data_IF_109884067951
#
_entry.id   IF_109884067951
#
_cell.length_a   1.000
_cell.length_b   1.000
_cell.length_c   1.000
_cell.angle_alpha   90.00
_cell.angle_beta   90.00
_cell.angle_gamma   90.00
#
_symmetry.space_group_name_H-M   'P 1'
#
loop_
_entity.id
_entity.type
_entity.pdbx_description
1 polymer ?
2 non-polymer ?
3 water ?
#
# COMPACT_ATOMS: atom_id res chain seq x y z
N UNK A 11 18.36 5.98 -16.49
CA UNK A 11 17.69 6.53 -15.26
C UNK A 11 18.23 7.95 -15.25
N UNK A 12 17.46 8.97 -14.89
CA UNK A 12 17.99 10.35 -14.73
C UNK A 12 19.05 10.43 -13.63
N UNK A 13 20.24 10.78 -14.03
CA UNK A 13 21.38 10.91 -13.10
C UNK A 13 21.38 12.31 -12.50
N UNK A 14 21.39 12.41 -11.21
CA UNK A 14 21.37 13.69 -10.51
C UNK A 14 22.77 13.96 -9.98
N UNK A 15 23.22 15.22 -10.10
CA UNK A 15 24.53 15.50 -9.54
C UNK A 15 24.41 15.75 -8.03
N UNK A 16 25.37 15.25 -7.22
CA UNK A 16 25.26 15.43 -5.76
C UNK A 16 25.13 16.87 -5.30
N UNK A 17 25.70 17.83 -6.05
CA UNK A 17 25.57 19.22 -5.68
C UNK A 17 24.13 19.71 -5.72
N UNK A 18 23.21 18.97 -6.35
CA UNK A 18 21.82 19.35 -6.44
C UNK A 18 20.98 18.82 -5.29
N UNK A 19 21.57 18.01 -4.40
CA UNK A 19 20.84 17.31 -3.35
C UNK A 19 21.34 17.78 -1.99
N UNK A 20 20.39 18.06 -1.09
CA UNK A 20 20.70 18.42 0.29
C UNK A 20 19.88 17.52 1.19
N UNK A 21 20.55 16.69 1.99
CA UNK A 21 19.86 15.89 2.98
C UNK A 21 19.64 16.72 4.24
N UNK A 22 18.41 16.70 4.74
CA UNK A 22 18.04 17.53 5.88
C UNK A 22 17.76 16.74 7.15
N UNK A 23 16.94 15.69 7.06
CA UNK A 23 16.46 14.98 8.23
C UNK A 23 16.34 13.50 7.90
N UNK A 24 16.74 12.65 8.85
CA UNK A 24 16.54 11.21 8.69
C UNK A 24 15.08 10.87 8.93
N UNK A 25 14.52 10.04 8.06
CA UNK A 25 13.13 9.61 8.17
C UNK A 25 12.96 8.11 8.16
N UNK A 26 14.03 7.34 8.03
CA UNK A 26 13.92 5.90 8.06
C UNK A 26 15.25 5.24 7.80
N UNK A 27 15.21 3.92 7.65
CA UNK A 27 16.41 3.11 7.45
C UNK A 27 16.31 2.33 6.14
N UNK A 28 17.41 2.30 5.39
CA UNK A 28 17.52 1.46 4.22
C UNK A 28 18.24 0.15 4.55
N UNK A 29 18.40 -0.68 3.52
CA UNK A 29 19.04 -1.98 3.71
C UNK A 29 20.53 -1.83 3.99
N UNK A 30 21.18 -0.84 3.39
CA UNK A 30 22.55 -0.49 3.74
C UNK A 30 22.70 1.03 3.57
N UNK A 31 21.93 1.77 4.37
CA UNK A 31 21.99 3.21 4.40
C UNK A 31 20.82 3.77 5.19
N UNK A 32 20.64 5.08 5.10
CA UNK A 32 19.52 5.77 5.73
C UNK A 32 18.58 6.33 4.67
N UNK A 33 17.37 6.70 5.10
CA UNK A 33 16.40 7.40 4.26
C UNK A 33 16.20 8.81 4.82
N UNK A 34 16.28 9.81 3.95
CA UNK A 34 16.24 11.20 4.38
C UNK A 34 15.13 11.96 3.69
N UNK A 35 14.66 13.01 4.35
CA UNK A 35 13.96 14.09 3.66
C UNK A 35 15.00 15.13 3.26
N UNK A 36 14.84 15.68 2.07
CA UNK A 36 15.77 16.70 1.63
C UNK A 36 15.16 17.56 0.55
N UNK A 37 16.01 18.32 -0.12
CA UNK A 37 15.60 19.20 -1.19
C UNK A 37 16.38 18.86 -2.44
N UNK A 38 15.77 19.05 -3.60
CA UNK A 38 16.43 18.83 -4.87
C UNK A 38 16.35 20.09 -5.72
N UNK A 39 17.47 20.45 -6.28
CA UNK A 39 17.53 21.59 -7.23
C UNK A 39 17.81 21.10 -8.65
N UNK A 40 17.41 21.84 -9.62
CA UNK A 40 17.66 21.49 -11.02
C UNK A 40 16.99 20.17 -11.40
N UNK A 46 13.48 24.88 -5.95
CA UNK A 46 13.81 23.64 -5.19
C UNK A 46 12.54 22.82 -4.97
N UNK A 47 12.75 21.58 -4.71
CA UNK A 47 11.64 20.63 -4.60
C UNK A 47 11.94 19.66 -3.48
N UNK A 48 11.00 19.40 -2.57
CA UNK A 48 11.25 18.43 -1.49
C UNK A 48 11.30 17.02 -2.06
N UNK A 49 12.18 16.20 -1.46
CA UNK A 49 12.40 14.84 -1.95
C UNK A 49 12.67 13.91 -0.78
N UNK A 50 12.46 12.62 -1.02
CA UNK A 50 12.96 11.57 -0.15
C UNK A 50 14.17 10.90 -0.79
N UNK A 51 15.12 10.51 0.04
CA UNK A 51 16.45 10.09 -0.42
C UNK A 51 16.87 8.83 0.32
N UNK A 52 17.05 7.73 -0.42
CA UNK A 52 17.61 6.51 0.15
C UNK A 52 19.06 6.36 -0.29
N UNK A 53 19.96 6.09 0.66
CA UNK A 53 21.39 6.05 0.38
C UNK A 53 21.92 4.63 0.50
N UNK A 54 23.03 4.38 -0.19
CA UNK A 54 23.79 3.15 -0.10
C UNK A 54 25.23 3.54 0.27
N UNK A 55 25.52 3.42 1.56
CA UNK A 55 26.80 3.89 2.17
C UNK A 55 27.99 3.00 1.78
N UNK A 56 29.17 3.44 2.19
CA UNK A 56 30.43 2.74 1.94
C UNK A 56 30.46 1.39 2.65
N UNK A 57 30.94 0.38 1.94
CA UNK A 57 30.99 -0.97 2.46
C UNK A 57 29.91 -1.87 1.96
N UNK A 58 28.95 -1.35 1.17
CA UNK A 58 27.90 -2.19 0.64
C UNK A 58 28.49 -3.32 -0.19
N UNK A 59 27.77 -4.44 -0.22
CA UNK A 59 28.18 -5.63 -0.94
C UNK A 59 27.77 -5.54 -2.41
N UNK A 60 28.34 -6.44 -3.20
CA UNK A 60 27.94 -6.55 -4.60
C UNK A 60 26.44 -6.79 -4.72
N UNK A 61 25.90 -7.70 -3.93
CA UNK A 61 24.44 -8.03 -3.99
C UNK A 61 23.64 -6.80 -3.59
N UNK A 62 24.09 -6.05 -2.61
CA UNK A 62 23.37 -4.84 -2.22
C UNK A 62 23.40 -3.80 -3.34
N UNK A 63 24.53 -3.65 -4.01
CA UNK A 63 24.59 -2.73 -5.14
C UNK A 63 23.67 -3.17 -6.27
N UNK A 64 23.66 -4.46 -6.58
CA UNK A 64 22.76 -4.98 -7.60
C UNK A 64 21.31 -4.68 -7.24
N UNK A 65 20.93 -4.95 -6.00
CA UNK A 65 19.55 -4.70 -5.57
C UNK A 65 19.20 -3.23 -5.57
N UNK A 66 20.12 -2.39 -5.10
CA UNK A 66 19.85 -0.96 -5.01
C UNK A 66 19.67 -0.34 -6.39
N UNK A 67 20.62 -0.60 -7.30
CA UNK A 67 20.48 -0.06 -8.64
C UNK A 67 19.36 -0.76 -9.40
N UNK A 68 19.12 -2.04 -9.13
CA UNK A 68 17.99 -2.71 -9.75
C UNK A 68 16.66 -2.10 -9.34
N UNK A 69 16.55 -1.71 -8.07
CA UNK A 69 15.36 -1.02 -7.62
C UNK A 69 15.19 0.32 -8.33
N UNK A 70 16.27 1.11 -8.41
CA UNK A 70 16.20 2.36 -9.16
C UNK A 70 15.76 2.11 -10.59
N UNK A 71 16.28 1.05 -11.22
CA UNK A 71 15.93 0.78 -12.60
C UNK A 71 14.46 0.43 -12.78
N UNK A 72 13.91 -0.37 -11.86
CA UNK A 72 12.49 -0.71 -11.94
C UNK A 72 11.64 0.52 -11.70
N UNK A 73 11.97 1.32 -10.69
CA UNK A 73 11.19 2.51 -10.37
C UNK A 73 11.20 3.49 -11.53
N UNK A 74 12.34 3.60 -12.23
CA UNK A 74 12.42 4.50 -13.37
C UNK A 74 11.46 4.11 -14.49
N UNK A 75 11.10 2.82 -14.56
CA UNK A 75 10.18 2.36 -15.59
C UNK A 75 8.73 2.71 -15.29
N UNK A 76 8.40 3.03 -14.05
CA UNK A 76 7.02 3.28 -13.67
C UNK A 76 6.64 4.73 -13.95
N UNK A 77 5.51 4.91 -14.64
CA UNK A 77 4.99 6.25 -14.94
C UNK A 77 3.48 6.18 -14.76
N UNK A 78 3.01 6.39 -13.54
CA UNK A 78 1.58 6.29 -13.26
C UNK A 78 1.23 7.20 -12.10
N UNK A 79 0.03 7.76 -12.17
CA UNK A 79 -0.49 8.70 -11.17
C UNK A 79 -0.48 8.10 -9.76
N UNK A 80 -0.62 6.79 -9.63
CA UNK A 80 -0.77 6.17 -8.32
C UNK A 80 0.44 5.33 -7.93
N UNK A 81 1.60 5.63 -8.51
CA UNK A 81 2.86 4.99 -8.16
C UNK A 81 3.85 6.09 -7.83
N UNK A 82 4.61 5.90 -6.74
CA UNK A 82 5.61 6.88 -6.35
C UNK A 82 6.54 7.17 -7.52
N UNK A 83 6.86 8.45 -7.72
CA UNK A 83 7.66 8.88 -8.86
C UNK A 83 9.13 9.02 -8.48
N UNK A 84 10.00 8.44 -9.30
CA UNK A 84 11.44 8.56 -9.15
C UNK A 84 11.91 9.88 -9.75
N UNK A 85 12.57 10.71 -8.94
CA UNK A 85 13.19 11.92 -9.48
C UNK A 85 14.51 11.61 -10.16
N UNK A 86 15.30 10.72 -9.57
CA UNK A 86 16.52 10.32 -10.22
C UNK A 86 17.39 9.50 -9.29
N UNK A 87 18.61 9.27 -9.74
CA UNK A 87 19.56 8.41 -9.04
C UNK A 87 20.92 9.10 -9.04
N UNK A 88 21.69 8.85 -8.01
CA UNK A 88 23.11 9.16 -7.99
C UNK A 88 23.82 7.83 -7.98
N UNK A 89 24.45 7.47 -9.11
CA UNK A 89 25.22 6.26 -9.20
C UNK A 89 26.70 6.51 -9.46
N UNK A 90 27.06 7.70 -9.95
CA UNK A 90 28.44 8.01 -10.32
C UNK A 90 29.28 8.50 -9.14
N UNK A 91 28.65 8.80 -8.01
CA UNK A 91 29.36 9.29 -6.84
C UNK A 91 28.89 8.51 -5.62
N UNK A 92 29.67 8.60 -4.54
CA UNK A 92 29.32 7.91 -3.29
C UNK A 92 28.98 8.95 -2.22
N UNK A 93 27.95 8.66 -1.39
CA UNK A 93 27.12 7.45 -1.43
C UNK A 93 26.14 7.48 -2.58
N UNK A 94 25.77 6.31 -3.07
CA UNK A 94 24.75 6.28 -4.11
C UNK A 94 23.39 6.58 -3.50
N UNK A 95 22.48 7.07 -4.33
CA UNK A 95 21.20 7.57 -3.83
C UNK A 95 20.07 7.26 -4.78
N UNK A 96 18.90 6.94 -4.22
CA UNK A 96 17.63 6.90 -4.95
C UNK A 96 16.79 8.06 -4.43
N UNK A 97 16.28 8.89 -5.33
CA UNK A 97 15.62 10.13 -4.94
C UNK A 97 14.21 10.11 -5.52
N UNK A 98 13.19 10.27 -4.67
CA UNK A 98 11.81 10.28 -5.11
C UNK A 98 11.14 11.58 -4.69
N UNK A 99 9.97 11.82 -5.27
CA UNK A 99 9.13 12.89 -4.78
C UNK A 99 8.83 12.66 -3.30
N UNK A 100 8.50 13.75 -2.62
CA UNK A 100 8.17 13.72 -1.20
C UNK A 100 6.67 13.96 -1.06
N UNK A 101 6.03 13.17 -0.21
CA UNK A 101 4.59 13.20 -0.04
C UNK A 101 4.30 13.71 1.37
N UNK A 102 3.87 14.94 1.43
CA UNK A 102 3.75 15.67 2.70
C UNK A 102 2.87 14.96 3.75
N UNK A 103 1.86 14.26 3.35
CA UNK A 103 0.99 13.60 4.32
C UNK A 103 1.51 12.26 4.81
N UNK A 104 2.62 11.77 4.26
CA UNK A 104 3.24 10.56 4.77
C UNK A 104 2.48 9.28 4.42
N UNK A 105 2.76 8.24 5.21
CA UNK A 105 2.19 6.94 4.93
C UNK A 105 0.71 6.87 5.34
N UNK A 106 -0.03 6.05 4.58
CA UNK A 106 -1.47 6.05 4.69
C UNK A 106 -1.96 5.51 6.02
N UNK A 107 -1.27 4.51 6.58
CA UNK A 107 -1.78 3.93 7.82
C UNK A 107 -1.74 4.94 8.96
N UNK A 108 -0.60 5.61 9.12
CA UNK A 108 -0.47 6.63 10.16
C UNK A 108 -1.40 7.81 9.89
N UNK A 109 -1.49 8.22 8.62
CA UNK A 109 -2.37 9.30 8.21
C UNK A 109 -3.81 9.04 8.68
N UNK A 110 -4.36 7.85 8.37
CA UNK A 110 -5.75 7.60 8.73
C UNK A 110 -5.94 7.49 10.23
N UNK A 111 -4.98 6.91 10.95
CA UNK A 111 -5.08 6.80 12.40
C UNK A 111 -5.07 8.16 13.08
N UNK A 112 -4.41 9.13 12.47
CA UNK A 112 -4.34 10.49 12.98
C UNK A 112 -5.49 11.37 12.54
N UNK A 113 -6.35 10.86 11.64
CA UNK A 113 -7.46 11.61 11.07
C UNK A 113 -8.75 10.82 11.19
N UNK A 114 -8.91 10.11 12.30
CA UNK A 114 -10.02 9.18 12.46
C UNK A 114 -11.36 9.88 12.28
N UNK A 115 -12.19 9.37 11.36
CA UNK A 115 -13.53 9.88 11.13
C UNK A 115 -13.61 11.18 10.35
N UNK A 116 -12.53 11.64 9.74
CA UNK A 116 -12.50 12.97 9.13
C UNK A 116 -12.90 12.99 7.66
N UNK A 117 -13.07 11.84 7.02
CA UNK A 117 -13.31 11.79 5.59
C UNK A 117 -14.67 11.22 5.27
N UNK A 118 -15.16 11.56 4.09
CA UNK A 118 -16.42 10.98 3.64
C UNK A 118 -16.17 9.59 3.07
N UNK A 119 -17.22 8.78 3.04
CA UNK A 119 -17.14 7.48 2.37
C UNK A 119 -16.62 7.62 0.95
N UNK A 120 -17.10 8.63 0.23
CA UNK A 120 -16.65 8.83 -1.15
C UNK A 120 -15.15 9.11 -1.22
N UNK A 121 -14.63 9.92 -0.29
CA UNK A 121 -13.19 10.16 -0.24
C UNK A 121 -12.42 8.87 0.03
N UNK A 122 -12.89 8.06 0.99
CA UNK A 122 -12.20 6.81 1.29
C UNK A 122 -12.21 5.87 0.09
N UNK A 123 -13.37 5.72 -0.56
CA UNK A 123 -13.46 4.85 -1.71
C UNK A 123 -12.60 5.36 -2.86
N UNK A 124 -12.50 6.70 -3.00
CA UNK A 124 -11.60 7.27 -3.99
C UNK A 124 -10.15 6.93 -3.75
N UNK A 125 -9.72 6.89 -2.48
CA UNK A 125 -8.37 6.44 -2.18
C UNK A 125 -8.17 5.01 -2.66
N UNK A 126 -9.15 4.14 -2.39
CA UNK A 126 -9.04 2.74 -2.80
C UNK A 126 -8.97 2.60 -4.31
N UNK A 127 -9.74 3.41 -5.02
CA UNK A 127 -9.77 3.38 -6.50
C UNK A 127 -8.36 3.72 -7.02
N UNK A 128 -7.68 4.69 -6.40
CA UNK A 128 -6.34 5.05 -6.82
C UNK A 128 -5.33 3.96 -6.51
N UNK A 129 -5.39 3.41 -5.32
CA UNK A 129 -4.48 2.31 -5.01
C UNK A 129 -4.68 1.16 -5.99
N UNK A 130 -5.93 0.83 -6.30
CA UNK A 130 -6.21 -0.26 -7.22
C UNK A 130 -5.69 0.05 -8.61
N UNK A 131 -5.78 1.31 -9.04
CA UNK A 131 -5.27 1.67 -10.34
C UNK A 131 -3.74 1.53 -10.40
N UNK A 132 -3.06 1.94 -9.34
CA UNK A 132 -1.62 1.72 -9.29
C UNK A 132 -1.26 0.24 -9.32
N UNK A 133 -2.02 -0.57 -8.56
CA UNK A 133 -1.74 -2.00 -8.54
C UNK A 133 -2.06 -2.65 -9.88
N UNK A 134 -3.12 -2.21 -10.56
CA UNK A 134 -3.41 -2.73 -11.89
C UNK A 134 -2.24 -2.49 -12.83
N UNK A 135 -1.67 -1.28 -12.76
CA UNK A 135 -0.51 -0.94 -13.56
C UNK A 135 0.67 -1.84 -13.24
N UNK A 136 0.99 -2.02 -11.95
CA UNK A 136 2.11 -2.89 -11.57
C UNK A 136 1.89 -4.31 -12.06
N UNK A 137 0.71 -4.84 -11.83
CA UNK A 137 0.41 -6.21 -12.27
C UNK A 137 0.56 -6.35 -13.77
N UNK A 138 0.09 -5.35 -14.53
CA UNK A 138 0.20 -5.36 -15.99
C UNK A 138 1.64 -5.27 -16.44
N UNK A 139 2.49 -4.59 -15.67
CA UNK A 139 3.92 -4.49 -15.94
C UNK A 139 4.69 -5.72 -15.43
N UNK A 140 3.98 -6.73 -14.94
CA UNK A 140 4.56 -7.97 -14.42
C UNK A 140 5.41 -7.75 -13.18
N UNK A 141 5.02 -6.79 -12.35
CA UNK A 141 5.69 -6.52 -11.08
C UNK A 141 4.77 -6.97 -9.95
N UNK A 142 5.23 -7.97 -9.20
CA UNK A 142 4.50 -8.45 -8.03
C UNK A 142 5.04 -7.73 -6.81
N UNK A 143 4.15 -7.09 -6.07
CA UNK A 143 4.58 -6.18 -5.02
C UNK A 143 5.10 -6.92 -3.80
N UNK A 144 4.30 -7.89 -3.30
CA UNK A 144 4.59 -8.79 -2.18
C UNK A 144 4.44 -8.17 -0.79
N UNK A 145 4.32 -6.85 -0.70
CA UNK A 145 4.22 -6.21 0.62
C UNK A 145 3.21 -5.08 0.59
N UNK A 146 2.10 -5.27 -0.13
CA UNK A 146 1.08 -4.23 -0.20
C UNK A 146 0.36 -4.13 1.14
N UNK A 147 0.36 -2.93 1.71
CA UNK A 147 -0.25 -2.65 3.01
C UNK A 147 -0.31 -1.13 3.09
N UNK A 148 -1.15 -0.62 4.00
CA UNK A 148 -1.29 0.83 4.03
C UNK A 148 0.02 1.51 4.41
N UNK A 149 0.91 0.78 5.08
CA UNK A 149 2.21 1.36 5.54
C UNK A 149 3.13 1.62 4.34
N UNK A 150 2.79 1.06 3.18
CA UNK A 150 3.58 1.23 1.98
C UNK A 150 2.90 2.11 0.95
N UNK A 151 1.90 2.89 1.35
CA UNK A 151 1.17 3.77 0.45
C UNK A 151 1.33 5.19 0.97
N UNK A 152 1.78 6.09 0.11
CA UNK A 152 1.99 7.49 0.49
C UNK A 152 0.82 8.33 0.01
N UNK A 153 0.55 9.43 0.73
CA UNK A 153 -0.60 10.30 0.46
C UNK A 153 -0.09 11.71 0.20
N UNK A 154 -0.53 12.31 -0.91
CA UNK A 154 -0.15 13.68 -1.20
C UNK A 154 -1.22 14.66 -0.72
N UNK A 155 -0.98 15.95 -0.98
CA UNK A 155 -1.88 16.99 -0.49
C UNK A 155 -3.16 17.11 -1.32
N UNK A 156 -3.31 16.31 -2.37
CA UNK A 156 -4.58 16.15 -3.07
C UNK A 156 -5.30 14.86 -2.67
N UNK A 157 -4.85 14.18 -1.62
CA UNK A 157 -5.40 12.90 -1.16
C UNK A 157 -5.14 11.76 -2.15
N UNK A 158 -4.21 11.94 -3.06
CA UNK A 158 -3.87 10.90 -4.02
C UNK A 158 -2.94 9.92 -3.34
N UNK A 159 -3.28 8.64 -3.44
CA UNK A 159 -2.46 7.58 -2.88
C UNK A 159 -1.48 7.07 -3.92
N UNK A 160 -0.24 6.89 -3.50
CA UNK A 160 0.83 6.41 -4.37
C UNK A 160 1.41 5.14 -3.77
N UNK A 161 1.27 4.04 -4.50
CA UNK A 161 1.88 2.78 -4.06
C UNK A 161 3.38 2.94 -4.04
N UNK A 162 3.99 2.47 -2.96
CA UNK A 162 5.42 2.52 -2.75
C UNK A 162 5.85 1.20 -2.13
N UNK A 163 7.13 1.08 -1.81
CA UNK A 163 7.62 -0.08 -1.05
C UNK A 163 8.84 0.34 -0.27
N UNK A 164 8.69 0.46 1.05
CA UNK A 164 9.78 0.93 1.90
C UNK A 164 10.66 -0.19 2.41
N UNK A 165 10.38 -1.43 2.05
CA UNK A 165 11.00 -2.58 2.68
C UNK A 165 10.23 -3.03 3.90
N UNK A 166 10.65 -4.17 4.45
CA UNK A 166 9.94 -4.77 5.57
C UNK A 166 10.05 -3.93 6.85
N UNK A 186 4.87 -10.03 6.82
CA UNK A 186 3.55 -9.41 7.02
C UNK A 186 2.42 -10.44 6.90
N UNK A 187 2.39 -11.39 7.83
CA UNK A 187 1.44 -12.49 7.77
C UNK A 187 0.02 -12.00 7.54
N UNK A 188 -0.40 -10.98 8.32
CA UNK A 188 -1.78 -10.49 8.29
C UNK A 188 -2.22 -9.92 6.95
N UNK A 189 -1.27 -9.55 6.09
CA UNK A 189 -1.57 -8.97 4.80
C UNK A 189 -1.38 -9.97 3.66
N UNK A 190 -0.88 -11.16 3.95
CA UNK A 190 -0.38 -12.04 2.91
C UNK A 190 -1.36 -13.18 2.63
N UNK A 191 -1.53 -13.48 1.34
CA UNK A 191 -2.45 -14.56 0.93
C UNK A 191 -1.95 -15.91 1.43
N UNK A 192 -2.87 -16.86 1.66
CA UNK A 192 -2.46 -18.20 2.17
C UNK A 192 -1.41 -18.90 1.33
N UNK A 193 -1.50 -18.85 0.01
CA UNK A 193 -0.54 -19.57 -0.81
C UNK A 193 0.85 -18.95 -0.73
N UNK A 194 0.92 -17.64 -0.49
CA UNK A 194 2.22 -17.00 -0.37
C UNK A 194 2.88 -17.36 0.95
N UNK A 195 2.07 -17.47 2.02
CA UNK A 195 2.62 -17.93 3.29
C UNK A 195 3.01 -19.40 3.23
N UNK A 196 2.13 -20.23 2.66
CA UNK A 196 2.31 -21.68 2.78
C UNK A 196 3.41 -22.22 1.87
N UNK A 197 3.48 -21.75 0.62
CA UNK A 197 4.48 -22.29 -0.29
C UNK A 197 5.19 -21.23 -1.14
N UNK A 198 5.16 -19.99 -0.67
CA UNK A 198 5.94 -18.87 -1.26
C UNK A 198 5.47 -18.50 -2.66
N UNK A 199 4.22 -18.74 -3.00
CA UNK A 199 3.68 -18.38 -4.31
C UNK A 199 3.16 -16.95 -4.25
N UNK A 200 4.00 -16.01 -4.69
CA UNK A 200 3.65 -14.59 -4.70
C UNK A 200 3.32 -14.22 -6.14
N UNK A 201 2.10 -13.73 -6.37
CA UNK A 201 1.66 -13.33 -7.70
C UNK A 201 0.79 -12.09 -7.54
N UNK A 202 0.33 -11.54 -8.67
CA UNK A 202 -0.62 -10.44 -8.59
C UNK A 202 -1.91 -10.86 -7.90
N UNK A 203 -2.21 -12.17 -7.85
CA UNK A 203 -3.39 -12.63 -7.12
C UNK A 203 -3.17 -12.65 -5.61
N UNK A 204 -1.94 -12.89 -5.16
CA UNK A 204 -1.70 -12.67 -3.74
C UNK A 204 -1.68 -11.18 -3.41
N UNK A 205 -1.24 -10.33 -4.35
CA UNK A 205 -1.38 -8.90 -4.15
C UNK A 205 -2.85 -8.49 -4.02
N UNK A 206 -3.76 -9.19 -4.71
CA UNK A 206 -5.18 -8.89 -4.59
C UNK A 206 -5.67 -9.19 -3.18
N UNK A 207 -5.24 -10.31 -2.60
CA UNK A 207 -5.56 -10.57 -1.20
C UNK A 207 -5.12 -9.41 -0.33
N UNK A 208 -3.87 -8.96 -0.51
CA UNK A 208 -3.35 -7.84 0.27
C UNK A 208 -4.18 -6.58 0.08
N UNK A 209 -4.61 -6.32 -1.16
CA UNK A 209 -5.45 -5.17 -1.44
C UNK A 209 -6.75 -5.24 -0.64
N UNK A 210 -7.34 -6.42 -0.54
CA UNK A 210 -8.53 -6.56 0.31
C UNK A 210 -8.25 -6.13 1.74
N UNK A 211 -7.09 -6.53 2.29
CA UNK A 211 -6.72 -6.09 3.64
C UNK A 211 -6.57 -4.58 3.68
N UNK A 212 -5.92 -4.00 2.65
CA UNK A 212 -5.82 -2.55 2.57
C UNK A 212 -7.18 -1.87 2.54
N UNK A 213 -8.14 -2.43 1.78
CA UNK A 213 -9.49 -1.86 1.81
C UNK A 213 -10.03 -1.82 3.23
N UNK A 214 -9.81 -2.91 3.98
CA UNK A 214 -10.28 -2.94 5.35
C UNK A 214 -9.54 -1.92 6.21
N UNK A 215 -8.22 -1.79 6.03
CA UNK A 215 -7.47 -0.76 6.76
C UNK A 215 -8.02 0.63 6.48
N UNK A 216 -8.32 0.92 5.22
CA UNK A 216 -8.82 2.25 4.89
C UNK A 216 -10.18 2.50 5.52
N UNK A 217 -11.11 1.56 5.37
CA UNK A 217 -12.47 1.77 5.84
C UNK A 217 -12.57 1.81 7.37
N UNK A 218 -11.55 1.29 8.07
CA UNK A 218 -11.51 1.32 9.53
C UNK A 218 -10.61 2.43 10.06
N UNK A 219 -10.07 3.29 9.19
CA UNK A 219 -9.13 4.34 9.61
C UNK A 219 -7.89 3.77 10.29
N UNK A 220 -7.36 2.70 9.74
CA UNK A 220 -6.08 2.20 10.20
C UNK A 220 -6.13 1.23 11.36
N UNK A 221 -7.21 0.46 11.47
CA UNK A 221 -7.33 -0.55 12.54
C UNK A 221 -6.39 -1.72 12.21
N UNK A 222 -5.78 -2.33 13.21
CA UNK A 222 -4.86 -3.43 13.00
C UNK A 222 -5.65 -4.65 12.54
N UNK A 223 -5.37 -5.20 11.36
CA UNK A 223 -6.10 -6.40 10.91
C UNK A 223 -6.01 -7.51 11.95
N UNK A 224 -7.16 -8.09 12.28
CA UNK A 224 -7.31 -9.21 13.21
C UNK A 224 -7.04 -8.83 14.65
N UNK A 225 -6.85 -7.54 14.94
CA UNK A 225 -6.69 -7.01 16.31
C UNK A 225 -5.56 -7.76 16.99
N UNK A 226 -5.76 -8.32 18.18
CA UNK A 226 -4.69 -8.88 18.97
C UNK A 226 -4.41 -10.34 18.65
N UNK A 227 -5.07 -10.91 17.63
CA UNK A 227 -4.75 -12.30 17.29
C UNK A 227 -3.29 -12.43 16.93
N UNK A 228 -2.67 -13.53 17.36
CA UNK A 228 -1.30 -13.80 17.00
C UNK A 228 -1.21 -14.23 15.54
N UNK A 229 0.01 -14.22 14.99
CA UNK A 229 0.19 -14.66 13.61
C UNK A 229 -0.33 -16.08 13.39
N UNK A 230 -0.05 -16.99 14.32
CA UNK A 230 -0.55 -18.36 14.15
C UNK A 230 -2.07 -18.40 14.22
N UNK A 231 -2.66 -17.62 15.13
CA UNK A 231 -4.11 -17.57 15.24
C UNK A 231 -4.76 -17.01 13.97
N UNK A 232 -4.13 -16.01 13.35
CA UNK A 232 -4.65 -15.48 12.08
C UNK A 232 -4.67 -16.56 11.01
N UNK A 233 -3.57 -17.30 10.86
CA UNK A 233 -3.54 -18.31 9.82
C UNK A 233 -4.54 -19.42 10.09
N UNK A 234 -4.67 -19.84 11.35
CA UNK A 234 -5.65 -20.85 11.72
C UNK A 234 -7.07 -20.37 11.40
N UNK A 235 -7.38 -19.13 11.75
CA UNK A 235 -8.71 -18.59 11.49
C UNK A 235 -9.00 -18.55 10.00
N UNK A 236 -8.04 -18.08 9.21
CA UNK A 236 -8.21 -18.01 7.76
C UNK A 236 -8.43 -19.40 7.19
N UNK A 237 -7.63 -20.37 7.63
CA UNK A 237 -7.77 -21.72 7.09
C UNK A 237 -9.10 -22.33 7.49
N UNK A 238 -9.63 -21.96 8.66
CA UNK A 238 -10.93 -22.43 9.12
C UNK A 238 -12.10 -21.71 8.45
N UNK A 239 -11.83 -20.70 7.61
CA UNK A 239 -12.87 -20.03 6.86
C UNK A 239 -13.30 -18.68 7.41
N UNK A 240 -12.78 -18.27 8.57
CA UNK A 240 -13.13 -16.97 9.11
C UNK A 240 -12.49 -15.85 8.30
N UNK A 241 -13.15 -14.70 8.27
CA UNK A 241 -12.63 -13.52 7.59
C UNK A 241 -12.93 -12.29 8.44
N UNK A 242 -12.21 -11.20 8.16
CA UNK A 242 -12.42 -9.97 8.93
C UNK A 242 -13.87 -9.52 8.79
N UNK A 243 -14.49 -9.06 9.87
CA UNK A 243 -15.87 -8.60 9.81
C UNK A 243 -15.95 -7.22 9.16
N UNK A 244 -17.17 -6.80 8.86
CA UNK A 244 -17.31 -5.53 8.19
C UNK A 244 -16.87 -4.39 9.10
N UNK A 245 -16.21 -3.38 8.54
CA UNK A 245 -15.98 -2.13 9.28
C UNK A 245 -17.30 -1.43 9.56
N UNK A 246 -17.27 -0.54 10.54
CA UNK A 246 -18.41 0.34 10.78
C UNK A 246 -18.61 1.26 9.59
N UNK A 247 -19.87 1.58 9.31
CA UNK A 247 -20.21 2.56 8.27
C UNK A 247 -19.73 2.16 6.89
N UNK A 248 -19.67 0.86 6.61
CA UNK A 248 -19.02 0.43 5.37
C UNK A 248 -20.06 0.12 4.31
N UNK A 249 -19.93 0.70 3.11
CA UNK A 249 -20.84 0.32 2.02
C UNK A 249 -20.85 -1.18 1.80
N UNK A 250 -22.05 -1.72 1.59
CA UNK A 250 -22.18 -3.14 1.30
C UNK A 250 -21.33 -3.55 0.10
N UNK A 251 -21.34 -2.74 -0.95
CA UNK A 251 -20.56 -3.05 -2.15
C UNK A 251 -19.08 -3.19 -1.84
N UNK A 252 -18.58 -2.33 -0.93
CA UNK A 252 -17.16 -2.35 -0.59
C UNK A 252 -16.82 -3.59 0.23
N UNK A 253 -17.68 -3.96 1.18
CA UNK A 253 -17.41 -5.18 1.93
C UNK A 253 -17.48 -6.41 1.05
N UNK A 254 -18.47 -6.47 0.14
CA UNK A 254 -18.54 -7.60 -0.78
C UNK A 254 -17.27 -7.72 -1.60
N UNK A 255 -16.72 -6.59 -2.02
CA UNK A 255 -15.51 -6.62 -2.83
C UNK A 255 -14.30 -7.10 -2.04
N UNK A 256 -14.14 -6.62 -0.80
CA UNK A 256 -12.99 -7.10 -0.05
C UNK A 256 -13.12 -8.60 0.26
N UNK A 257 -14.34 -9.08 0.50
CA UNK A 257 -14.53 -10.50 0.75
C UNK A 257 -14.11 -11.34 -0.44
N UNK A 258 -14.38 -10.87 -1.66
CA UNK A 258 -13.98 -11.64 -2.83
C UNK A 258 -12.47 -11.58 -3.08
N UNK A 259 -11.77 -10.58 -2.55
CA UNK A 259 -10.32 -10.58 -2.56
C UNK A 259 -9.74 -11.66 -1.67
N UNK A 260 -10.50 -12.13 -0.68
CA UNK A 260 -10.03 -13.09 0.30
C UNK A 260 -10.51 -14.51 0.02
N UNK A 261 -10.77 -14.85 -1.24
CA UNK A 261 -11.12 -16.23 -1.54
C UNK A 261 -9.89 -17.10 -1.41
N UNK A 262 -10.08 -18.26 -0.78
CA UNK A 262 -8.95 -19.18 -0.60
C UNK A 262 -8.37 -19.58 -1.95
N UNK A 263 -9.23 -19.86 -2.93
CA UNK A 263 -8.74 -20.31 -4.23
C UNK A 263 -8.31 -19.10 -5.03
N UNK A 264 -7.01 -19.06 -5.33
CA UNK A 264 -6.39 -17.90 -5.97
C UNK A 264 -7.09 -17.52 -7.28
N UNK A 265 -7.49 -18.52 -8.06
CA UNK A 265 -8.09 -18.28 -9.37
C UNK A 265 -9.45 -17.60 -9.27
N UNK A 266 -10.11 -17.76 -8.03
CA UNK A 266 -11.45 -17.12 -7.90
C UNK A 266 -11.32 -15.65 -7.47
N UNK A 267 -10.25 -15.11 -7.16
CA UNK A 267 -10.19 -13.70 -6.79
C UNK A 267 -10.34 -12.81 -8.01
N UNK A 268 -10.89 -11.61 -7.84
CA UNK A 268 -10.91 -10.66 -8.95
C UNK A 268 -9.50 -10.31 -9.39
N UNK A 269 -9.35 -9.95 -10.66
CA UNK A 269 -8.10 -9.34 -11.07
C UNK A 269 -8.17 -7.85 -10.77
N UNK A 270 -7.01 -7.18 -10.77
CA UNK A 270 -7.02 -5.75 -10.47
C UNK A 270 -7.86 -4.96 -11.49
N UNK A 271 -7.90 -5.39 -12.74
CA UNK A 271 -8.79 -4.72 -13.70
C UNK A 271 -10.25 -4.77 -13.23
N UNK A 272 -10.68 -5.91 -12.68
CA UNK A 272 -12.05 -6.02 -12.19
C UNK A 272 -12.26 -5.08 -11.02
N UNK A 273 -11.28 -4.99 -10.14
CA UNK A 273 -11.39 -4.14 -8.95
C UNK A 273 -11.49 -2.67 -9.36
N UNK A 274 -10.61 -2.22 -10.26
CA UNK A 274 -10.66 -0.83 -10.70
C UNK A 274 -12.00 -0.52 -11.34
N UNK A 275 -12.50 -1.42 -12.19
CA UNK A 275 -13.77 -1.21 -12.87
C UNK A 275 -14.90 -1.03 -11.88
N UNK A 276 -14.98 -1.92 -10.88
CA UNK A 276 -16.06 -1.86 -9.90
C UNK A 276 -15.99 -0.57 -9.10
N UNK A 277 -14.81 -0.23 -8.60
CA UNK A 277 -14.65 0.98 -7.80
C UNK A 277 -14.99 2.22 -8.62
N UNK A 278 -14.58 2.25 -9.89
CA UNK A 278 -14.89 3.37 -10.75
C UNK A 278 -16.41 3.52 -10.95
N UNK A 279 -17.12 2.41 -11.11
CA UNK A 279 -18.57 2.50 -11.31
C UNK A 279 -19.28 2.91 -10.03
N UNK A 280 -18.80 2.44 -8.87
CA UNK A 280 -19.40 2.84 -7.61
C UNK A 280 -19.24 4.34 -7.38
N UNK A 281 -18.05 4.87 -7.65
CA UNK A 281 -17.80 6.30 -7.46
C UNK A 281 -18.64 7.14 -8.41
N UNK A 282 -18.76 6.69 -9.66
CA UNK A 282 -19.54 7.44 -10.69
C UNK A 282 -21.01 7.52 -10.26
N UNK A 283 -21.55 6.44 -9.70
CA UNK A 283 -22.94 6.40 -9.26
C UNK A 283 -22.94 6.33 -7.74
N UNK A 284 -22.62 7.45 -7.08
CA UNK A 284 -22.28 7.38 -5.64
C UNK A 284 -23.43 6.96 -4.74
N UNK A 285 -24.68 7.06 -5.19
CA UNK A 285 -25.77 6.53 -4.37
C UNK A 285 -25.60 5.04 -4.12
N UNK A 286 -24.81 4.35 -4.95
CA UNK A 286 -24.54 2.94 -4.73
C UNK A 286 -23.82 2.70 -3.41
N UNK A 287 -23.11 3.69 -2.90
CA UNK A 287 -22.35 3.55 -1.66
C UNK A 287 -23.17 3.85 -0.41
N UNK A 288 -24.42 4.29 -0.57
CA UNK A 288 -25.24 4.61 0.59
C UNK A 288 -25.80 3.37 1.30
N UNK A 289 -25.87 2.23 0.62
CA UNK A 289 -26.34 1.00 1.24
C UNK A 289 -25.19 0.40 2.05
N UNK A 290 -25.39 0.28 3.38
CA UNK A 290 -24.30 -0.13 4.26
C UNK A 290 -24.46 -1.58 4.69
N UNK A 291 -23.34 -2.28 4.80
CA UNK A 291 -23.33 -3.61 5.37
C UNK A 291 -23.61 -3.54 6.86
N UNK A 292 -24.31 -4.55 7.36
CA UNK A 292 -24.62 -4.60 8.78
C UNK A 292 -23.35 -4.74 9.59
N UNK A 293 -23.22 -3.93 10.63
CA UNK A 293 -22.08 -4.01 11.53
C UNK A 293 -22.46 -4.88 12.72
N UNK A 294 -21.64 -5.90 12.99
CA UNK A 294 -21.90 -6.81 14.10
C UNK A 294 -21.45 -6.16 15.40
N UNK A 295 -22.38 -5.81 16.28
CA UNK A 295 -21.98 -5.14 17.53
C UNK A 295 -21.16 -6.08 18.39
N UNK A 296 -20.06 -5.57 18.92
CA UNK A 296 -19.31 -6.33 19.91
C UNK A 296 -19.80 -6.03 21.32
N UNK A 297 -20.36 -4.83 21.48
CA UNK A 297 -20.87 -4.34 22.79
C UNK A 297 -22.36 -4.01 22.66
N UNK A 298 -23.11 -4.32 23.70
CA UNK A 298 -24.55 -4.10 23.82
C UNK A 298 -24.82 -3.04 24.89
N UNK A 299 -25.46 -1.96 24.55
CA UNK A 299 -25.83 -0.97 25.59
C UNK A 299 -27.36 -0.90 25.55
N UNK A 300 -28.00 -1.19 26.65
CA UNK A 300 -29.45 -1.17 26.76
C UNK A 300 -29.87 0.07 27.55
N UNK A 301 -30.65 0.94 26.91
CA UNK A 301 -31.17 2.16 27.50
C UNK A 301 -32.65 2.27 27.15
N UNK A 302 -33.42 3.03 27.93
CA UNK A 302 -34.83 3.23 27.58
C UNK A 302 -35.02 4.10 26.34
#
# INVERSE_FOLDING_TARGET
>A
GDPNQAVLKFTTEIHPSCVTRQKVIGAGEFGEVYKGMLKTSSGKKEVPVAIKTLKAGYTEKQRVDFLGEAGIMGQFSHHNIIRLEGVISKYKPMMIITEYMENGALDKFLREKDGEFSVLQLVGMLRGIAAGMKYLANMNYVHRDLAARNILVNSNLVCKVSDFGLSRVLEDDPEATYTTSGGKIPIRWTAPEAISYRKFTSASDVWSFGIVMWEVMTYGERPYWELSNHEVMKAINDGFRLPTPMDCPSAIYQLMMQCWQQERARRPKFADIVSILDKLIRAPDSLKTLADFDPRVSIRLPSTSG
#
